data_IF_921683477111
#
_entry.id   IF_921683477111
#
_cell.length_a   1.000
_cell.length_b   1.000
_cell.length_c   1.000
_cell.angle_alpha   90.00
_cell.angle_beta   90.00
_cell.angle_gamma   90.00
#
_symmetry.space_group_name_H-M   'P 1'
#
loop_
_entity.id
_entity.type
_entity.pdbx_description
1 polymer ?
#
# COMPACT_ATOMS: atom_id res chain seq x y z
N UNK A 1 14.35 -12.73 9.05
CA UNK A 1 14.46 -14.20 9.62
C UNK A 1 14.93 -14.45 8.57
N UNK A 2 15.81 -15.89 8.38
CA UNK A 2 16.27 -16.43 7.07
C UNK A 2 15.31 -17.24 6.90
N UNK A 3 15.20 -17.36 5.40
CA UNK A 3 14.62 -18.55 4.74
C UNK A 3 15.08 -19.68 4.80
N UNK A 4 16.14 -20.20 4.61
CA UNK A 4 16.99 -20.92 4.68
C UNK A 4 18.58 -20.34 5.09
N UNK A 5 19.49 -21.67 5.43
CA UNK A 5 20.36 -21.53 6.28
C UNK A 5 21.23 -22.94 5.70
N UNK A 6 22.15 -22.61 4.87
CA UNK A 6 23.27 -23.81 4.28
C UNK A 6 24.11 -24.28 5.13
N UNK A 7 24.59 -23.73 5.69
CA UNK A 7 25.53 -23.82 7.01
C UNK A 7 24.99 -24.42 8.58
N UNK A 8 23.60 -24.46 8.56
CA UNK A 8 22.72 -25.60 9.53
C UNK A 8 21.59 -25.45 9.56
N UNK A 9 21.06 -27.13 9.40
CA UNK A 9 19.72 -27.48 9.02
C UNK A 9 18.88 -27.17 10.70
N UNK A 10 19.59 -26.42 11.56
CA UNK A 10 18.76 -26.15 12.33
C UNK A 10 18.41 -24.50 12.80
N UNK A 11 17.61 -23.49 13.09
CA UNK A 11 17.39 -22.23 13.41
C UNK A 11 17.23 -21.32 12.11
N UNK A 12 16.28 -22.17 10.90
CA UNK A 12 15.72 -21.09 10.22
C UNK A 12 14.06 -21.51 9.54
N UNK A 13 13.32 -20.75 8.60
CA UNK A 13 12.20 -21.16 8.56
C UNK A 13 11.97 -22.18 7.89
N UNK A 14 12.71 -22.88 6.80
CA UNK A 14 12.05 -24.22 6.11
C UNK A 14 12.49 -25.18 7.28
N UNK A 15 13.30 -25.61 7.82
CA UNK A 15 13.71 -26.71 8.96
C UNK A 15 12.18 -26.10 9.56
N UNK A 16 11.99 -25.06 10.36
CA UNK A 16 10.73 -24.96 11.19
C UNK A 16 9.67 -25.61 10.80
N UNK A 17 9.20 -25.57 9.29
CA UNK A 17 8.05 -25.86 8.54
C UNK A 17 8.35 -27.30 8.66
N UNK A 18 9.34 -27.67 7.91
CA UNK A 18 9.45 -29.09 7.60
C UNK A 18 9.32 -30.19 8.78
N UNK A 19 10.13 -29.33 9.63
CA UNK A 19 9.55 -29.93 11.52
C UNK A 19 8.09 -30.20 12.17
N UNK A 20 7.37 -29.24 11.45
CA UNK A 20 6.31 -29.04 11.85
C UNK A 20 5.18 -30.47 10.49
N UNK A 21 6.23 -30.41 9.54
CA UNK A 21 5.62 -31.73 8.90
C UNK A 21 5.49 -33.09 8.78
N UNK A 22 7.19 -33.03 9.40
CA UNK A 22 7.55 -34.72 9.73
C UNK A 22 6.48 -34.84 11.23
N UNK A 23 6.21 -33.96 11.93
CA UNK A 23 5.48 -34.42 13.00
C UNK A 23 4.13 -34.45 12.83
N UNK A 24 3.58 -34.58 11.86
CA UNK A 24 2.30 -34.81 10.88
C UNK A 24 1.21 -33.65 10.93
N UNK A 25 1.83 -32.39 10.83
CA UNK A 25 0.99 -31.46 10.70
C UNK A 25 0.69 -30.85 9.17
N UNK A 26 -0.44 -31.32 8.81
CA UNK A 26 -1.12 -30.99 7.31
C UNK A 26 -0.13 -29.29 6.84
N UNK A 27 0.30 -28.92 5.67
CA UNK A 27 0.46 -28.06 5.17
C UNK A 27 -0.54 -27.27 4.94
N UNK A 28 -1.47 -27.41 4.75
CA UNK A 28 -2.80 -26.81 4.37
C UNK A 28 -3.44 -26.07 5.45
N UNK A 29 -2.42 -26.74 6.80
CA UNK A 29 -3.08 -25.52 8.42
C UNK A 29 -2.18 -24.90 8.72
N UNK A 30 -1.24 -24.96 7.80
CA UNK A 30 0.32 -24.04 8.42
C UNK A 30 -0.01 -22.86 7.26
N UNK A 31 0.88 -21.45 8.15
CA UNK A 31 0.67 -20.15 7.59
C UNK A 31 2.37 -19.44 7.77
N UNK A 32 2.74 -19.10 7.01
CA UNK A 32 4.06 -18.78 6.60
C UNK A 32 4.03 -17.00 7.50
N UNK A 33 5.03 -16.97 8.31
CA UNK A 33 4.98 -15.55 8.58
C UNK A 33 6.35 -14.55 7.58
N UNK A 34 5.58 -13.37 7.59
CA UNK A 34 5.71 -11.93 6.83
C UNK A 34 6.74 -11.13 7.67
N UNK A 35 7.88 -11.37 8.00
CA UNK A 35 8.17 -10.10 9.23
C UNK A 35 8.36 -8.76 8.61
N UNK A 36 7.91 -7.51 8.57
CA UNK A 36 8.05 -6.42 8.41
C UNK A 36 8.78 -5.43 9.36
N UNK A 37 9.76 -6.56 9.84
CA UNK A 37 11.01 -5.91 10.91
C UNK A 37 12.59 -6.13 10.63
N UNK A 38 13.60 -5.54 11.06
CA UNK A 38 14.59 -6.05 10.75
C UNK A 38 14.77 -6.50 12.57
N UNK A 39 16.18 -6.81 12.55
CA UNK A 39 17.12 -7.16 13.59
C UNK A 39 18.93 -6.61 13.40
N UNK A 40 19.11 -6.15 14.22
CA UNK A 40 20.28 -5.62 14.49
C UNK A 40 21.25 -5.79 15.47
N UNK A 41 22.43 -6.21 14.64
CA UNK A 41 24.02 -6.48 15.69
C UNK A 41 25.49 -5.63 15.50
N UNK A 42 26.19 -5.62 16.37
CA UNK A 42 26.94 -4.51 16.74
C UNK A 42 28.18 -5.51 16.10
N UNK A 43 28.71 -5.14 14.69
CA UNK A 43 30.16 -5.65 14.16
C UNK A 43 31.41 -5.60 14.77
N UNK A 44 32.22 -6.84 14.84
CA UNK A 44 33.61 -6.15 15.47
C UNK A 44 33.93 -5.66 14.93
N UNK A 45 34.15 -5.83 13.15
CA UNK A 45 34.85 -4.84 12.36
C UNK A 45 34.05 -4.72 11.49
N UNK A 46 33.72 -3.09 11.05
CA UNK A 46 32.55 -3.13 9.84
C UNK A 46 32.88 -3.61 8.53
N UNK A 47 34.39 -3.64 8.09
CA UNK A 47 35.10 -4.05 6.90
C UNK A 47 34.79 -5.97 6.78
N UNK A 48 34.06 -6.42 8.27
CA UNK A 48 33.56 -8.19 7.57
C UNK A 48 32.16 -7.58 7.82
N UNK A 49 31.21 -7.24 7.00
CA UNK A 49 29.85 -7.17 6.98
C UNK A 49 29.15 -8.60 6.52
N UNK A 50 29.87 -9.42 5.81
CA UNK A 50 29.22 -10.51 5.32
C UNK A 50 27.77 -11.15 6.24
N UNK A 51 27.04 -11.85 5.80
CA UNK A 51 26.15 -13.08 6.48
C UNK A 51 26.82 -13.72 7.93
N UNK A 52 27.08 -13.67 9.03
CA UNK A 52 28.19 -14.83 9.90
C UNK A 52 29.43 -14.09 10.12
N UNK A 53 29.36 -12.36 9.99
CA UNK A 53 29.97 -12.34 10.28
C UNK A 53 30.25 -11.59 12.00
N UNK A 54 31.48 -11.53 12.79
CA UNK A 54 31.71 -11.60 13.81
C UNK A 54 30.61 -10.21 14.36
N UNK A 55 30.26 -10.54 15.32
CA UNK A 55 29.50 -9.50 15.91
C UNK A 55 29.83 -9.27 17.87
N UNK A 56 29.38 -8.23 18.47
CA UNK A 56 29.28 -8.76 19.91
C UNK A 56 28.32 -9.18 20.29
N UNK A 57 27.16 -8.39 20.20
CA UNK A 57 25.61 -8.40 20.76
C UNK A 57 24.83 -8.22 19.49
N UNK A 58 23.71 -8.66 20.00
CA UNK A 58 22.58 -8.49 18.90
C UNK A 58 21.71 -7.15 19.83
N UNK A 59 21.88 -6.32 19.07
CA UNK A 59 21.86 -4.63 19.45
C UNK A 59 20.17 -4.45 19.49
N UNK A 60 19.65 -4.88 18.94
CA UNK A 60 18.13 -4.56 18.88
C UNK A 60 17.16 -6.29 18.25
N UNK A 61 16.70 -6.81 18.98
CA UNK A 61 15.53 -8.32 18.46
C UNK A 61 14.16 -7.64 17.42
N UNK A 62 13.78 -6.72 18.48
CA UNK A 62 12.68 -5.92 17.86
C UNK A 62 12.68 -4.27 17.92
N UNK A 63 12.86 -3.99 17.08
CA UNK A 63 12.53 -2.45 17.28
C UNK A 63 12.72 -1.87 15.71
N UNK A 64 13.63 -2.06 14.88
CA UNK A 64 13.78 -1.69 13.63
C UNK A 64 12.59 -2.47 12.68
N UNK A 65 11.42 -1.57 12.47
CA UNK A 65 10.37 -1.45 11.77
C UNK A 65 10.70 -0.90 10.11
N UNK A 66 10.42 -1.85 9.11
CA UNK A 66 10.55 -1.81 8.06
C UNK A 66 10.53 -0.55 7.29
N UNK A 67 9.44 0.06 7.76
CA UNK A 67 9.27 1.65 7.74
C UNK A 67 10.50 2.49 7.83
N UNK A 68 11.05 2.61 9.03
CA UNK A 68 12.15 3.50 9.66
C UNK A 68 13.53 2.99 8.60
N UNK A 69 13.35 1.52 8.45
CA UNK A 69 14.96 0.82 7.82
C UNK A 69 14.31 1.81 6.43
N UNK A 70 13.81 2.14 5.31
CA UNK A 70 13.56 2.52 4.11
C UNK A 70 13.24 4.09 4.12
N UNK A 71 13.04 4.63 5.01
CA UNK A 71 13.93 5.87 5.18
C UNK A 71 15.05 6.13 5.32
N UNK A 72 15.57 5.79 6.02
CA UNK A 72 17.32 5.41 6.49
C UNK A 72 17.57 5.15 4.59
N UNK A 73 17.47 4.14 4.35
CA UNK A 73 18.16 3.69 2.91
C UNK A 73 17.86 5.09 2.09
N UNK A 74 16.58 5.58 2.04
CA UNK A 74 16.12 6.51 1.18
C UNK A 74 16.91 7.89 1.06
N UNK A 75 17.50 8.18 2.63
CA UNK A 75 17.88 9.46 3.02
C UNK A 75 19.27 9.39 2.72
N UNK A 76 20.02 8.61 3.04
CA UNK A 76 21.39 8.31 2.96
C UNK A 76 21.69 7.69 1.76
N UNK A 77 21.41 6.87 0.60
CA UNK A 77 21.51 6.35 -0.63
C UNK A 77 22.54 4.71 -0.06
N UNK A 78 22.07 4.34 1.13
CA UNK A 78 23.00 2.96 1.65
C UNK A 78 22.79 2.09 0.93
N UNK A 79 23.85 1.79 0.63
CA UNK A 79 23.76 -0.18 -0.54
C UNK A 79 23.02 -1.03 0.61
N UNK A 80 22.03 -1.52 0.06
CA UNK A 80 21.39 -2.52 0.85
C UNK A 80 21.74 -3.72 -0.65
N UNK A 81 22.14 -4.64 0.06
CA UNK A 81 22.29 -6.49 -0.44
C UNK A 81 21.13 -7.36 0.25
N UNK A 82 20.91 -8.22 -1.09
CA UNK A 82 20.02 -9.20 -1.06
C UNK A 82 20.93 -10.32 -1.17
N UNK A 83 20.58 -11.50 -0.26
CA UNK A 83 21.56 -12.57 -0.36
C UNK A 83 20.15 -13.69 -1.04
N UNK A 84 20.50 -14.24 -1.73
CA UNK A 84 19.38 -15.31 -2.21
C UNK A 84 20.01 -16.66 -1.56
N UNK A 85 20.78 -16.76 -0.97
CA UNK A 85 21.06 -18.43 -0.65
C UNK A 85 20.49 -18.17 1.15
N UNK A 86 20.35 -17.52 2.07
CA UNK A 86 19.38 -16.77 2.93
C UNK A 86 17.87 -16.31 2.57
N UNK A 87 17.70 -15.81 1.65
CA UNK A 87 16.49 -15.01 1.86
C UNK A 87 16.28 -13.89 2.28
N UNK A 88 17.20 -12.74 2.75
CA UNK A 88 17.03 -11.90 3.48
C UNK A 88 17.96 -10.68 3.07
N UNK A 89 17.37 -9.39 3.41
CA UNK A 89 18.67 -7.86 2.70
C UNK A 89 18.93 -7.77 3.79
N UNK A 90 20.12 -7.60 3.50
CA UNK A 90 21.16 -6.61 4.83
C UNK A 90 21.54 -5.50 4.26
N UNK A 91 21.76 -4.39 5.30
CA UNK A 91 23.19 -3.12 5.25
C UNK A 91 24.08 -3.21 6.38
N UNK A 92 24.67 -2.47 6.81
CA UNK A 92 25.81 -2.26 7.25
C UNK A 92 25.99 -0.27 7.93
N UNK A 93 25.21 0.41 8.85
CA UNK A 93 25.72 1.68 9.03
C UNK A 93 26.31 1.81 10.13
N UNK A 94 27.89 2.26 9.76
CA UNK A 94 28.87 2.35 10.77
C UNK A 94 29.52 0.91 11.33
N UNK A 95 29.12 0.64 12.24
CA UNK A 95 29.29 -0.67 13.18
C UNK A 95 27.97 -1.67 13.38
N UNK A 96 26.53 -1.35 12.94
CA UNK A 96 25.45 -1.56 12.46
C UNK A 96 25.34 -2.21 11.63
N UNK A 97 25.05 -3.70 11.89
CA UNK A 97 25.05 -5.06 11.01
C UNK A 97 23.31 -5.12 11.04
N UNK A 98 22.41 -4.72 9.68
CA UNK A 98 21.20 -5.14 10.23
C UNK A 98 20.44 -5.64 8.86
N UNK A 99 19.84 -7.04 9.22
CA UNK A 99 18.91 -7.84 8.28
C UNK A 99 17.70 -7.59 8.41
N UNK A 100 16.65 -7.85 6.69
CA UNK A 100 15.69 -7.31 7.01
C UNK A 100 15.06 -8.18 5.89
N UNK A 101 13.83 -7.75 5.72
CA UNK A 101 13.08 -8.48 4.62
C UNK A 101 12.70 -7.36 3.85
N UNK A 102 13.14 -7.10 2.60
CA UNK A 102 12.64 -5.93 1.51
C UNK A 102 11.63 -6.70 0.67
N UNK A 103 11.16 -6.09 -0.78
CA UNK A 103 10.56 -6.76 -1.35
C UNK A 103 10.70 -7.69 -2.20
N UNK A 104 12.26 -8.12 -2.47
CA UNK A 104 12.61 -9.46 -3.18
C UNK A 104 12.95 -10.84 -1.97
N UNK A 105 12.87 -10.75 -0.77
CA UNK A 105 12.81 -11.28 0.43
C UNK A 105 11.43 -12.13 0.41
N UNK A 106 10.61 -10.81 0.49
CA UNK A 106 8.97 -11.03 0.68
C UNK A 106 8.67 -12.02 -0.56
N UNK A 107 9.12 -11.41 -2.10
CA UNK A 107 8.42 -12.43 -2.72
C UNK A 107 8.92 -13.57 -2.84
N UNK A 108 10.06 -14.09 -2.70
CA UNK A 108 10.65 -15.38 -2.41
C UNK A 108 10.05 -16.56 -1.56
N UNK A 109 9.75 -15.34 -0.12
CA UNK A 109 8.81 -16.45 0.86
C UNK A 109 7.51 -16.58 0.54
N UNK A 110 7.13 -15.63 -0.28
CA UNK A 110 5.89 -15.84 -0.37
C UNK A 110 5.72 -16.95 -1.50
N UNK A 111 6.07 -16.95 -2.46
CA UNK A 111 6.17 -17.94 -3.44
C UNK A 111 6.92 -19.65 -2.99
N UNK A 112 8.01 -19.23 -1.75
CA UNK A 112 8.01 -20.71 -0.84
C UNK A 112 7.11 -21.29 -0.21
N UNK A 113 6.07 -19.94 0.63
CA UNK A 113 4.78 -20.97 1.17
C UNK A 113 3.78 -21.54 0.06
N UNK A 114 3.97 -20.88 -1.11
CA UNK A 114 3.06 -21.66 -2.14
C UNK A 114 3.71 -23.13 -2.89
N UNK A 115 4.81 -22.56 -3.33
CA UNK A 115 5.34 -24.42 -3.38
C UNK A 115 5.47 -25.17 -2.55
N UNK A 116 5.53 -24.92 -1.05
CA UNK A 116 5.26 -25.93 -0.17
C UNK A 116 4.11 -26.01 0.28
N UNK A 117 2.82 -25.69 -0.64
CA UNK A 117 1.49 -25.81 -0.64
C UNK A 117 0.93 -26.11 0.84
N UNK A 118 1.43 -24.91 2.01
CA UNK A 118 1.03 -23.86 2.97
C UNK A 118 0.29 -22.97 2.49
N UNK A 119 -0.86 -23.02 3.89
CA UNK A 119 -2.52 -22.50 3.62
C UNK A 119 -2.48 -21.14 3.39
N UNK A 120 -1.24 -20.09 3.67
CA UNK A 120 -0.86 -19.22 2.91
C UNK A 120 0.28 -18.75 3.82
N UNK A 121 -0.04 -17.18 3.72
CA UNK A 121 1.31 -16.63 5.05
C UNK A 121 0.50 -15.48 5.56
N UNK A 122 0.84 -14.68 6.73
CA UNK A 122 0.79 -13.72 7.38
C UNK A 122 1.29 -12.50 7.82
N UNK A 123 1.78 -11.29 8.04
CA UNK A 123 2.39 -10.16 8.19
C UNK A 123 2.31 -9.52 9.68
N UNK A 124 3.82 -9.59 10.62
CA UNK A 124 3.98 -8.64 11.43
C UNK A 124 4.76 -7.98 11.11
N UNK A 125 4.72 -6.50 11.53
CA UNK A 125 2.94 -6.06 11.76
C UNK A 125 2.96 -5.47 10.42
N UNK A 126 1.63 -5.17 9.68
CA UNK A 126 0.95 -4.59 8.66
C UNK A 126 1.23 -2.80 8.87
N UNK A 127 1.44 -2.26 10.62
CA UNK A 127 1.75 -0.76 10.56
C UNK A 127 3.25 -0.14 10.01
N UNK A 128 4.16 -1.92 10.07
CA UNK A 128 5.75 -1.61 9.92
C UNK A 128 6.11 -1.21 8.40
N UNK A 129 5.08 -1.57 7.82
CA UNK A 129 5.65 -1.16 6.17
C UNK A 129 5.57 0.33 5.88
N UNK A 130 5.98 0.67 4.50
CA UNK A 130 5.79 2.18 4.24
C UNK A 130 4.74 2.53 4.05
N UNK A 131 4.98 4.00 3.81
CA UNK A 131 3.69 4.31 3.40
C UNK A 131 2.66 4.15 1.89
N UNK A 132 3.59 3.49 1.38
CA UNK A 132 2.69 3.38 -0.09
C UNK A 132 2.50 1.56 0.08
N UNK A 133 2.99 1.11 1.31
CA UNK A 133 2.54 -0.39 1.93
C UNK A 133 3.30 -1.80 0.47
N UNK A 134 4.29 -1.33 0.62
CA UNK A 134 5.52 -1.90 -0.74
C UNK A 134 5.33 -3.45 -0.41
N UNK A 135 5.20 -4.10 0.86
CA UNK A 135 5.73 -5.14 1.34
C UNK A 135 3.84 -5.84 1.41
N UNK A 136 3.59 -5.16 1.60
CA UNK A 136 1.89 -5.81 1.62
C UNK A 136 1.24 -5.82 -0.11
N UNK A 137 1.61 -5.31 -0.76
CA UNK A 137 0.69 -5.32 -2.22
C UNK A 137 1.99 -6.45 -2.77
N UNK A 138 3.47 -6.33 -2.55
CA UNK A 138 4.18 -7.57 -3.35
C UNK A 138 3.35 -8.87 -2.70
N UNK A 139 3.28 -8.63 -1.33
CA UNK A 139 2.75 -10.47 -0.46
C UNK A 139 1.64 -10.30 -1.35
N UNK A 140 0.70 -9.65 -1.50
CA UNK A 140 -0.65 -10.12 -1.71
C UNK A 140 -0.47 -9.70 -3.31
N UNK A 141 0.36 -9.72 -4.35
CA UNK A 141 0.50 -9.97 -5.79
C UNK A 141 1.37 -11.22 -5.82
N UNK A 142 1.74 -11.77 -5.04
CA UNK A 142 1.90 -13.25 -5.14
C UNK A 142 3.22 -13.87 -5.93
N UNK A 143 3.64 -14.48 -5.62
CA UNK A 143 5.20 -15.28 -6.09
C UNK A 143 5.02 -15.06 -7.79
N UNK A 144 4.34 -14.69 -8.07
CA UNK A 144 4.41 -14.58 -9.74
C UNK A 144 4.95 -13.80 -10.41
N UNK A 145 5.20 -12.38 -9.97
CA UNK A 145 5.98 -11.01 -10.07
C UNK A 145 7.35 -11.18 -10.84
N UNK A 146 7.56 -12.32 -11.07
CA UNK A 146 8.50 -12.34 -12.17
C UNK A 146 8.45 -11.94 -13.45
N UNK A 147 8.05 -10.70 -14.19
CA UNK A 147 7.73 -10.56 -15.28
C UNK A 147 8.02 -8.75 -15.16
N UNK A 148 7.90 -8.56 -14.23
CA UNK A 148 7.77 -6.67 -13.87
C UNK A 148 8.97 -6.12 -12.91
N UNK A 149 9.56 -5.40 -13.54
CA UNK A 149 10.54 -4.60 -12.12
C UNK A 149 9.95 -3.79 -11.43
N UNK A 150 10.27 -3.33 -10.23
CA UNK A 150 9.67 -3.25 -9.35
C UNK A 150 9.27 -1.72 -9.60
N UNK A 151 7.85 -1.00 -9.54
CA UNK A 151 7.16 -0.15 -9.60
C UNK A 151 8.59 1.32 -9.45
N UNK A 152 8.87 1.94 -10.64
CA UNK A 152 9.84 3.05 -10.30
C UNK A 152 9.47 3.84 -9.52
N UNK A 153 10.00 4.45 -7.96
CA UNK A 153 9.55 5.21 -7.34
C UNK A 153 9.82 6.75 -7.77
N UNK A 154 8.66 7.16 -8.89
CA UNK A 154 8.45 8.39 -9.41
C UNK A 154 7.62 9.24 -8.39
N UNK A 155 9.16 9.74 -7.48
CA UNK A 155 8.43 10.75 -6.22
C UNK A 155 8.38 12.69 -6.85
N UNK A 156 7.91 11.89 -8.82
CA UNK A 156 7.57 13.46 -9.16
C UNK A 156 6.14 12.85 -10.04
N UNK A 157 5.08 13.43 -9.29
CA UNK A 157 3.78 13.12 -9.39
C UNK A 157 3.05 12.75 -8.50
N UNK A 158 2.57 12.63 -7.27
CA UNK A 158 0.99 12.31 -7.16
C UNK A 158 0.29 12.94 -7.98
N UNK A 159 0.41 13.17 -8.90
CA UNK A 159 -1.23 13.34 -9.23
C UNK A 159 -2.02 12.39 -9.29
N UNK A 160 -2.94 13.24 -8.25
CA UNK A 160 -4.55 12.39 -8.16
C UNK A 160 -5.07 12.17 -9.44
N UNK A 161 -5.25 10.37 -9.63
CA UNK A 161 -6.11 10.21 -9.97
C UNK A 161 -6.98 10.77 -10.90
N UNK A 162 -7.27 11.07 -11.96
CA UNK A 162 -7.99 12.61 -12.67
C UNK A 162 -9.80 11.85 -12.61
N UNK A 163 -10.19 10.70 -12.83
CA UNK A 163 -10.88 10.21 -12.78
C UNK A 163 -11.55 10.27 -11.16
N UNK A 164 -10.74 9.99 -9.98
CA UNK A 164 -11.29 10.75 -8.93
C UNK A 164 -11.88 12.09 -8.64
N UNK A 165 -11.61 13.35 -9.01
CA UNK A 165 -11.52 14.63 -9.09
C UNK A 165 -12.85 15.03 -10.22
N UNK A 166 -13.39 14.10 -11.15
CA UNK A 166 -14.77 13.49 -12.18
C UNK A 166 -15.43 13.30 -11.47
N UNK A 167 -15.27 11.98 -10.79
CA UNK A 167 -16.24 11.55 -9.79
C UNK A 167 -17.28 12.39 -8.83
N UNK A 168 -16.68 13.53 -7.98
CA UNK A 168 -16.57 14.73 -7.32
C UNK A 168 -17.38 15.53 -7.94
N UNK A 169 -16.97 16.12 -9.47
CA UNK A 169 -17.15 17.03 -9.96
C UNK A 169 -18.24 17.29 -11.03
N UNK A 170 -18.54 15.79 -11.33
CA UNK A 170 -19.63 15.61 -12.65
C UNK A 170 -21.02 16.07 -11.80
N UNK A 171 -21.44 15.43 -10.31
CA UNK A 171 -22.51 15.54 -9.62
C UNK A 171 -22.84 17.06 -9.43
N UNK A 172 -21.62 17.58 -8.86
CA UNK A 172 -22.22 19.15 -8.25
C UNK A 172 -21.98 20.10 -9.87
N UNK A 173 -21.42 19.56 -11.15
CA UNK A 173 -21.74 20.20 -12.21
C UNK A 173 -23.61 19.67 -12.39
N UNK A 174 -23.98 18.51 -12.52
CA UNK A 174 -25.40 18.47 -12.85
C UNK A 174 -26.13 19.06 -11.61
N UNK A 175 -26.04 19.23 -10.49
CA UNK A 175 -26.78 19.62 -9.52
C UNK A 175 -27.19 21.76 -9.64
N UNK A 176 -25.93 21.89 -10.68
CA UNK A 176 -25.78 23.66 -10.51
C UNK A 176 -26.47 24.00 -11.83
N UNK A 177 -26.84 22.60 -12.76
CA UNK A 177 -27.65 22.83 -14.01
C UNK A 177 -29.10 23.07 -13.52
N UNK A 178 -29.61 21.77 -13.04
CA UNK A 178 -30.67 21.46 -12.52
C UNK A 178 -31.55 22.54 -11.39
N UNK A 179 -30.20 23.46 -10.67
CA UNK A 179 -30.89 24.32 -9.84
C UNK A 179 -31.11 25.14 -10.64
N UNK A 180 -30.36 25.92 -11.71
CA UNK A 180 -30.63 27.17 -12.58
C UNK A 180 -31.10 26.78 -13.64
N UNK A 181 -31.92 25.82 -13.81
CA UNK A 181 -33.22 25.42 -14.74
C UNK A 181 -34.37 25.51 -14.17
N UNK A 182 -34.33 24.94 -12.56
CA UNK A 182 -35.28 25.47 -11.68
C UNK A 182 -36.03 26.88 -11.72
N UNK A 183 -35.01 27.59 -11.33
CA UNK A 183 -34.88 29.50 -11.30
C UNK A 183 -35.01 29.35 -12.26
N UNK A 184 -34.53 29.29 -13.74
CA UNK A 184 -35.57 29.91 -15.27
C UNK A 184 -37.21 29.49 -14.80
N UNK A 185 -37.12 27.98 -14.80
CA UNK A 185 -38.53 27.81 -14.64
C UNK A 185 -40.01 28.58 -13.85
N UNK A 186 -39.03 28.63 -12.62
CA UNK A 186 -40.04 29.68 -11.45
C UNK A 186 -40.11 30.89 -12.21
N UNK A 187 -39.01 31.39 -12.42
CA UNK A 187 -38.92 33.12 -13.33
C UNK A 187 -40.06 33.03 -14.82
N UNK A 188 -40.10 32.08 -15.00
CA UNK A 188 -41.15 32.11 -16.43
C UNK A 188 -42.75 31.47 -16.47
N UNK A 189 -42.55 30.91 -15.36
CA UNK A 189 -43.57 30.41 -14.60
C UNK A 189 -44.90 31.62 -14.08
N UNK A 190 -43.50 32.58 -13.10
CA UNK A 190 -44.02 33.79 -12.46
C UNK A 190 -44.46 34.92 -13.52
N UNK A 191 -43.63 35.06 -14.71
CA UNK A 191 -43.97 36.14 -15.96
C UNK A 191 -45.18 35.60 -16.46
N UNK A 192 -45.06 34.50 -16.55
CA UNK A 192 -46.78 34.18 -17.72
C UNK A 192 -48.11 34.13 -16.44
N UNK A 193 -48.01 34.13 -15.43
CA UNK A 193 -49.07 34.59 -14.58
C UNK A 193 -49.02 35.92 -14.37
N UNK A 194 -48.03 37.10 -14.60
CA UNK A 194 -47.81 38.40 -14.54
C UNK A 194 -48.78 38.72 -15.63
N UNK A 195 -48.05 38.63 -17.03
CA UNK A 195 -48.56 39.01 -18.32
C UNK A 195 -50.34 38.68 -18.13
N UNK A 196 -50.65 37.38 -17.84
CA UNK A 196 -52.24 36.99 -17.65
C UNK A 196 -53.27 37.93 -17.02
N UNK A 197 -52.31 38.25 -15.89
CA UNK A 197 -53.39 39.23 -14.65
C UNK A 197 -53.39 40.74 -15.55
N UNK A 198 -52.37 41.35 -16.05
CA UNK A 198 -52.18 42.60 -17.18
C UNK A 198 -53.53 42.10 -18.08
N UNK A 199 -53.53 41.15 -18.59
CA UNK A 199 -54.76 41.04 -19.81
C UNK A 199 -56.02 41.32 -19.45
N UNK A 200 -56.15 40.29 -18.09
CA UNK A 200 -57.49 40.82 -17.65
C UNK A 200 -57.75 41.77 -17.24
N UNK A 201 -56.98 42.37 -16.75
CA UNK A 201 -57.44 44.15 -16.48
C UNK A 201 -57.45 44.85 -17.30
N UNK A 202 -56.95 44.85 -18.68
CA UNK A 202 -57.11 45.38 -20.00
C UNK A 202 -58.47 45.06 -20.05
N UNK A 203 -58.78 43.99 -20.49
CA UNK A 203 -60.34 43.45 -20.76
C UNK A 203 -60.91 44.27 -20.44
N UNK A 204 -61.36 43.96 -18.81
CA UNK A 204 -61.99 44.37 -17.87
C UNK A 204 -62.30 46.23 -18.10
N UNK A 205 -61.08 47.15 -18.00
CA UNK A 205 -60.94 48.30 -18.59
C UNK A 205 -61.75 48.60 -19.48
N UNK A 206 -61.56 47.72 -20.56
CA UNK A 206 -62.00 48.01 -22.27
C UNK A 206 -63.59 47.99 -21.92
N UNK A 207 -63.86 46.79 -21.27
CA UNK A 207 -65.71 46.32 -21.16
C UNK A 207 -65.98 47.66 -20.06
N UNK A 208 -65.74 47.98 -19.29
CA UNK A 208 -66.19 49.13 -18.18
C UNK A 208 -66.23 50.67 -19.01
N UNK A 209 -65.40 50.96 -20.03
CA UNK A 209 -65.14 51.82 -21.27
C UNK A 209 -66.62 51.70 -22.12
N UNK A 210 -66.97 50.48 -22.58
CA UNK A 210 -67.63 50.75 -23.64
C UNK A 210 -69.39 50.52 -23.02
N UNK A 211 -69.66 50.48 -21.63
CA UNK A 211 -71.03 50.84 -20.77
C UNK A 211 -71.29 52.00 -20.58
N UNK A 212 -70.61 53.39 -20.44
CA UNK A 212 -70.90 54.81 -20.12
C UNK A 212 -70.81 55.11 -21.92
#
# INVERSE_FOLDING_TARGET
MALFNPNSTENNTDYGIRSWMSAGLSPKKMVLNLPYYGSAWTLKNPNENGIGAPATEQTQTLGLVYKEIKIHIDRYKDKVTYDDTYVVNYLTIGTSWIAFDDVKAIQRKVSYAEEMGLLGYYVWQVTYDDNNWVLSKTAAQGGHAIISPPPEDNRNGQKKQPYRLLVIVLPIIAAVILLLGFVIYIYYRWMRKKKSKEAWIIIFLTQLKSIN
#
